data_IF_126074142575
#
_entry.id   IF_126074142575
#
_cell.length_a   1.000
_cell.length_b   1.000
_cell.length_c   1.000
_cell.angle_alpha   90.00
_cell.angle_beta   90.00
_cell.angle_gamma   90.00
#
_symmetry.space_group_name_H-M   'P 1'
#
loop_
_entity.id
_entity.type
_entity.pdbx_description
1 polymer ?
#
# COMPACT_ATOMS: atom_id res chain seq x y z
N UNK A 1 -15.91 52.19 -32.19
CA UNK A 1 -14.78 52.08 -31.12
C UNK A 1 -15.37 51.01 -29.59
N UNK A 2 -16.85 51.47 -29.40
CA UNK A 2 -17.02 50.67 -27.94
C UNK A 2 -17.32 49.24 -28.68
N UNK A 3 -17.61 48.73 -29.75
CA UNK A 3 -17.66 46.79 -30.35
C UNK A 3 -16.45 46.19 -29.53
N UNK A 4 -15.19 47.13 -29.91
CA UNK A 4 -13.99 46.37 -29.86
C UNK A 4 -13.44 46.19 -28.50
N UNK A 5 -13.95 46.99 -27.51
CA UNK A 5 -13.69 46.85 -26.07
C UNK A 5 -14.50 45.39 -25.21
N UNK A 6 -16.07 45.66 -25.71
CA UNK A 6 -16.63 44.34 -25.31
C UNK A 6 -16.00 42.99 -25.31
N UNK A 7 -15.37 42.58 -26.88
CA UNK A 7 -15.02 41.35 -27.52
C UNK A 7 -13.78 40.76 -26.47
N UNK A 8 -12.73 42.20 -26.30
CA UNK A 8 -11.85 41.95 -25.73
C UNK A 8 -12.26 41.22 -24.15
N UNK A 9 -12.70 41.98 -23.51
CA UNK A 9 -13.44 41.60 -22.34
C UNK A 9 -14.09 40.37 -22.14
N UNK A 10 -14.88 39.61 -23.16
CA UNK A 10 -15.20 38.51 -22.80
C UNK A 10 -14.02 37.55 -23.76
N UNK A 11 -13.32 37.94 -24.19
CA UNK A 11 -12.20 36.58 -24.24
C UNK A 11 -11.03 36.76 -22.98
N UNK A 12 -10.82 37.99 -22.60
CA UNK A 12 -10.36 37.95 -20.93
C UNK A 12 -11.24 36.93 -20.37
N UNK A 13 -11.92 37.05 -20.02
CA UNK A 13 -13.29 36.26 -19.17
C UNK A 13 -13.08 35.30 -19.78
N UNK A 14 -13.15 34.68 -20.71
CA UNK A 14 -13.13 33.24 -21.31
C UNK A 14 -11.96 32.74 -20.81
N UNK A 15 -10.70 33.07 -21.08
CA UNK A 15 -9.34 33.09 -20.80
C UNK A 15 -9.05 32.51 -19.26
N UNK A 16 -9.45 33.48 -18.47
CA UNK A 16 -9.67 33.45 -16.63
C UNK A 16 -10.43 32.31 -16.51
N UNK A 17 -11.62 31.96 -17.12
CA UNK A 17 -12.79 30.85 -16.60
C UNK A 17 -12.17 29.57 -16.87
N UNK A 18 -11.15 29.64 -18.30
CA UNK A 18 -10.98 28.18 -18.53
C UNK A 18 -9.50 27.89 -18.20
N UNK A 19 -8.73 29.11 -17.44
CA UNK A 19 -7.50 28.56 -16.37
C UNK A 19 -8.31 28.55 -14.96
N UNK A 20 -8.86 28.84 -14.60
CA UNK A 20 -9.56 28.70 -13.16
C UNK A 20 -10.07 27.23 -13.65
N UNK A 21 -10.94 26.91 -14.13
CA UNK A 21 -11.36 25.20 -14.42
C UNK A 21 -10.27 24.25 -14.66
N UNK A 22 -8.87 24.98 -15.32
CA UNK A 22 -8.08 23.69 -15.46
C UNK A 22 -6.97 23.88 -13.67
N UNK A 23 -7.14 24.78 -12.82
CA UNK A 23 -6.53 25.31 -11.94
C UNK A 23 -7.69 24.33 -10.99
N UNK A 24 -8.35 23.43 -11.28
CA UNK A 24 -9.37 22.27 -10.55
C UNK A 24 -8.94 20.89 -10.45
N UNK A 25 -7.99 20.90 -11.31
CA UNK A 25 -7.04 19.38 -11.47
C UNK A 25 -6.18 19.60 -9.88
N UNK A 26 -7.05 18.95 -9.10
CA UNK A 26 -6.73 18.38 -8.02
C UNK A 26 -5.15 18.36 -7.03
N UNK A 27 -5.11 19.36 -6.32
CA UNK A 27 -4.50 19.69 -5.32
C UNK A 27 -4.04 18.18 -4.66
N UNK A 28 -3.10 17.67 -5.40
CA UNK A 28 -2.34 16.29 -4.93
C UNK A 28 -1.36 16.85 -3.93
N UNK A 29 -1.51 16.38 -2.67
CA UNK A 29 -0.47 16.79 -1.15
C UNK A 29 0.62 16.26 -1.56
N UNK A 30 1.55 16.86 -1.72
CA UNK A 30 3.03 16.13 -2.34
C UNK A 30 3.61 16.24 -0.45
N UNK A 31 3.92 15.58 -0.28
CA UNK A 31 5.19 14.84 0.38
C UNK A 31 5.83 14.74 -0.84
N UNK A 32 7.43 15.24 -0.46
CA UNK A 32 8.49 15.24 -1.30
C UNK A 32 8.42 14.11 -2.15
N UNK A 33 8.64 12.99 -1.72
CA UNK A 33 8.41 11.75 -1.90
C UNK A 33 7.36 10.64 -2.27
N UNK A 34 6.53 11.41 -2.45
CA UNK A 34 4.84 10.55 -2.54
C UNK A 34 3.51 11.90 -2.77
N UNK A 35 2.60 11.08 -3.77
CA UNK A 35 1.68 11.49 -4.24
C UNK A 35 0.21 10.73 -3.75
N UNK A 36 -0.29 11.54 -2.68
CA UNK A 36 -2.11 10.67 -2.64
C UNK A 36 -2.85 10.65 -3.84
N UNK A 37 -3.00 9.68 -4.32
CA UNK A 37 -4.63 9.37 -5.21
C UNK A 37 -5.67 9.27 -4.55
N UNK A 38 -6.09 9.64 -3.34
CA UNK A 38 -7.27 9.52 -2.80
C UNK A 38 -8.31 10.88 -3.84
N UNK A 39 -9.40 10.51 -3.53
CA UNK A 39 -10.83 11.60 -4.27
C UNK A 39 -11.40 10.83 -5.52
N UNK A 40 -11.50 11.41 -6.26
CA UNK A 40 -12.63 11.26 -7.39
C UNK A 40 -11.90 10.74 -8.75
N UNK A 41 -12.05 9.05 -9.15
CA UNK A 41 -11.53 8.54 -10.44
C UNK A 41 -12.57 8.03 -10.83
N UNK A 42 -12.44 7.97 -12.45
CA UNK A 42 -13.77 7.53 -13.41
C UNK A 42 -13.85 6.25 -13.26
N UNK A 43 -14.53 5.72 -13.56
CA UNK A 43 -14.96 4.21 -12.99
C UNK A 43 -16.55 3.83 -14.08
N UNK A 44 -15.61 2.24 -14.17
CA UNK A 44 -16.98 1.24 -15.01
C UNK A 44 -16.75 -0.26 -14.64
N UNK A 45 -18.42 -0.53 -14.43
CA UNK A 45 -18.48 -2.01 -14.03
C UNK A 45 -18.15 -2.83 -15.34
N UNK A 46 -17.50 -3.80 -15.00
CA UNK A 46 -17.41 -5.05 -16.07
C UNK A 46 -17.64 -6.18 -15.83
N UNK A 47 -19.32 -6.38 -15.38
CA UNK A 47 -20.23 -7.69 -15.27
C UNK A 47 -19.66 -8.95 -16.06
N UNK A 48 -19.36 -8.62 -17.21
CA UNK A 48 -18.82 -10.16 -18.85
C UNK A 48 -17.38 -9.58 -18.21
N UNK A 49 -16.39 -9.02 -17.84
CA UNK A 49 -15.15 -9.14 -17.84
C UNK A 49 -14.72 -9.13 -19.47
N UNK A 50 -15.44 -8.35 -20.50
CA UNK A 50 -15.09 -7.90 -21.66
C UNK A 50 -13.61 -6.27 -22.09
N UNK A 51 -13.46 -6.12 -20.88
CA UNK A 51 -12.83 -5.03 -20.80
C UNK A 51 -11.48 -4.85 -20.51
N UNK A 52 -10.88 -6.66 -20.81
CA UNK A 52 -9.58 -6.42 -20.98
C UNK A 52 -9.44 -8.09 -22.76
N UNK A 53 -10.46 -7.57 -23.38
CA UNK A 53 -10.71 -8.25 -24.62
C UNK A 53 -10.52 -7.63 -25.92
N UNK A 54 -9.60 -7.80 -26.52
CA UNK A 54 -9.47 -7.27 -27.77
C UNK A 54 -10.76 -6.75 -28.98
N UNK A 55 -10.62 -5.28 -29.14
CA UNK A 55 -11.32 -4.40 -29.60
C UNK A 55 -12.59 -3.70 -28.21
N UNK A 56 -12.25 -3.79 -26.98
CA UNK A 56 -13.31 -3.71 -26.03
C UNK A 56 -12.16 -3.09 -24.56
N UNK A 57 -10.78 -3.07 -24.73
CA UNK A 57 -10.07 -2.56 -24.13
C UNK A 57 -10.44 -1.03 -23.40
N UNK A 58 -11.04 -1.20 -22.11
CA UNK A 58 -11.59 -1.05 -21.38
C UNK A 58 -10.20 0.68 -20.74
N UNK A 59 -9.02 0.02 -20.47
CA UNK A 59 -7.85 0.74 -20.31
C UNK A 59 -7.39 2.32 -21.17
N UNK A 60 -8.02 1.85 -22.54
CA UNK A 60 -7.78 2.64 -24.01
C UNK A 60 -8.61 3.51 -23.77
N UNK A 61 -9.96 3.33 -23.05
CA UNK A 61 -10.98 4.38 -23.16
C UNK A 61 -11.23 5.57 -22.21
N UNK A 62 -12.26 6.18 -22.19
CA UNK A 62 -11.95 7.39 -21.06
C UNK A 62 -13.45 6.75 -20.49
N UNK A 63 -13.41 6.22 -19.11
CA UNK A 63 -14.56 5.60 -18.21
C UNK A 63 -15.42 6.97 -18.32
N UNK A 64 -16.76 6.41 -18.08
CA UNK A 64 -17.93 7.33 -18.39
C UNK A 64 -18.49 7.77 -16.80
N UNK A 65 -18.43 6.72 -15.91
CA UNK A 65 -18.91 7.29 -14.57
C UNK A 65 -17.92 7.49 -13.59
N UNK A 66 -18.07 7.88 -12.52
CA UNK A 66 -17.15 8.18 -11.16
C UNK A 66 -17.05 7.31 -9.64
N UNK A 67 -16.07 7.46 -9.04
CA UNK A 67 -16.30 6.96 -7.92
C UNK A 67 -15.43 7.26 -6.71
N UNK A 68 -15.98 7.90 -5.95
CA UNK A 68 -14.61 8.00 -4.97
C UNK A 68 -13.64 6.73 -4.34
N UNK A 69 -12.23 6.88 -4.27
CA UNK A 69 -11.56 6.27 -4.10
C UNK A 69 -10.75 6.76 -2.60
N UNK A 70 -9.85 6.34 -1.53
CA UNK A 70 -10.50 4.70 -1.24
C UNK A 70 -11.76 4.80 -0.82
N UNK A 71 -12.32 3.50 -1.70
CA UNK A 71 -13.60 2.85 -1.20
C UNK A 71 -14.35 2.04 -1.78
N UNK A 72 -15.84 1.07 -1.66
CA UNK A 72 -15.85 0.11 -1.93
C UNK A 72 -16.75 0.37 -3.16
N UNK A 73 -17.63 -0.32 -3.87
CA UNK A 73 -18.70 -0.06 -4.93
C UNK A 73 -19.94 -0.02 -4.54
N UNK A 74 -20.32 -0.52 -3.03
CA UNK A 74 -21.09 -0.70 -1.86
C UNK A 74 -21.41 0.92 -1.34
N UNK A 75 -20.42 1.28 -1.54
CA UNK A 75 -19.97 3.05 -0.50
C UNK A 75 -20.34 3.65 -1.62
N UNK A 76 -19.68 4.02 -2.79
CA UNK A 76 -20.34 4.37 -4.64
C UNK A 76 -21.30 4.48 -5.02
N UNK A 77 -22.33 3.52 -4.55
CA UNK A 77 -23.62 2.80 -4.73
C UNK A 77 -23.65 2.44 -5.86
N UNK A 78 -22.50 1.69 -6.48
CA UNK A 78 -22.16 0.76 -8.29
C UNK A 78 -22.55 -0.57 -7.66
N UNK A 79 -23.24 -1.24 -8.66
CA UNK A 79 -23.87 -2.65 -8.62
C UNK A 79 -25.33 -2.65 -8.80
N UNK A 80 -25.81 -3.47 -8.19
CA UNK A 80 -27.66 -4.02 -8.02
C UNK A 80 -27.80 -3.44 -7.20
N UNK A 81 -28.83 -2.49 -6.88
CA UNK A 81 -29.11 -2.50 -5.55
C UNK A 81 -29.90 -3.52 -5.25
N UNK A 82 -29.73 -4.14 -4.08
CA UNK A 82 -29.86 -5.35 -2.81
C UNK A 82 -31.22 -4.28 -2.30
N UNK A 83 -32.30 -5.03 -2.48
CA UNK A 83 -33.75 -5.08 -1.45
C UNK A 83 -34.02 -6.14 -0.73
N UNK A 84 -33.25 -7.78 -0.80
CA UNK A 84 -33.75 -8.73 0.27
C UNK A 84 -33.33 -7.84 1.77
N UNK A 85 -34.04 -8.71 2.67
CA UNK A 85 -32.95 -9.07 3.58
C UNK A 85 -32.70 -10.28 4.41
N UNK A 86 -31.94 -10.74 4.44
CA UNK A 86 -31.21 -11.83 4.81
C UNK A 86 -31.06 -11.97 5.87
N UNK A 87 -31.11 -13.51 6.74
CA UNK A 87 -31.05 -13.73 8.05
C UNK A 87 -29.92 -14.93 8.38
N UNK A 88 -29.42 -15.45 7.76
CA UNK A 88 -28.14 -15.92 7.23
C UNK A 88 -26.59 -15.46 6.99
N UNK A 89 -26.42 -14.36 6.21
CA UNK A 89 -25.59 -13.66 5.80
C UNK A 89 -25.58 -11.79 5.75
N UNK A 90 -24.97 -11.44 5.53
CA UNK A 90 -24.71 -9.80 5.13
C UNK A 90 -25.91 -9.60 4.10
N UNK A 91 -26.44 -8.46 4.51
CA UNK A 91 -26.93 -7.84 3.15
C UNK A 91 -26.39 -6.54 3.16
N UNK A 92 -25.91 -6.52 1.61
CA UNK A 92 -25.20 -5.19 1.22
C UNK A 92 -26.19 -4.29 0.47
N UNK A 93 -26.12 -3.24 0.92
CA UNK A 93 -26.83 -2.13 -0.41
C UNK A 93 -26.81 -2.17 -1.46
N UNK A 94 -25.60 -2.50 -2.36
CA UNK A 94 -25.61 -2.55 -3.60
C UNK A 94 -24.39 -4.09 -4.05
N UNK A 95 -24.94 -5.12 -4.79
CA UNK A 95 -24.21 -6.34 -4.57
C UNK A 95 -23.48 -6.18 -6.23
N UNK A 96 -22.13 -6.57 -6.10
CA UNK A 96 -21.49 -6.85 -7.46
C UNK A 96 -20.31 -7.60 -7.19
N UNK A 97 -20.31 -8.59 -8.59
CA UNK A 97 -19.19 -9.38 -9.01
C UNK A 97 -18.75 -9.90 -9.72
N UNK A 98 -17.37 -9.27 -10.23
CA UNK A 98 -16.67 -9.11 -11.47
C UNK A 98 -15.95 -8.18 -11.58
N UNK A 99 -15.56 -7.37 -12.62
CA UNK A 99 -14.42 -6.63 -12.86
C UNK A 99 -14.88 -5.35 -12.52
N UNK A 100 -14.23 -4.84 -11.90
CA UNK A 100 -14.66 -2.94 -11.51
C UNK A 100 -13.38 -2.23 -11.87
N UNK A 101 -13.22 -1.07 -13.26
CA UNK A 101 -12.58 -0.31 -13.77
C UNK A 101 -12.16 0.94 -12.79
N UNK A 102 -11.12 1.51 -12.59
CA UNK A 102 -10.92 2.94 -11.91
C UNK A 102 -9.75 3.07 -12.79
N UNK A 103 -9.89 4.63 -13.03
CA UNK A 103 -9.31 5.66 -14.02
C UNK A 103 -9.14 6.42 -13.48
N UNK A 104 -7.72 7.10 -13.58
CA UNK A 104 -6.88 8.68 -13.37
C UNK A 104 -6.13 8.98 -13.97
N UNK A 105 -6.34 10.11 -14.82
CA UNK A 105 -5.01 11.10 -14.66
C UNK A 105 -3.70 11.59 -13.81
N UNK A 106 -2.67 11.30 -13.40
CA UNK A 106 -1.86 11.46 -12.60
C UNK A 106 -0.23 12.32 -13.34
N UNK A 107 -0.05 13.07 -12.40
CA UNK A 107 1.28 14.39 -12.85
C UNK A 107 2.42 13.83 -12.23
N UNK A 108 3.55 12.58 -13.20
CA UNK A 108 4.67 12.58 -12.42
C UNK A 108 5.53 13.94 -12.60
N UNK A 109 6.15 14.34 -11.43
CA UNK A 109 7.28 15.16 -11.27
C UNK A 109 8.46 15.08 -11.41
N UNK A 110 9.21 16.10 -12.15
CA UNK A 110 10.39 16.27 -12.97
C UNK A 110 11.72 15.68 -12.63
N UNK A 111 11.40 15.65 -11.34
CA UNK A 111 12.41 14.87 -10.06
C UNK A 111 12.56 13.70 -10.05
N UNK A 112 11.58 13.01 -10.60
CA UNK A 112 10.78 11.42 -10.31
C UNK A 112 11.73 11.02 -11.27
N UNK A 113 12.40 11.86 -12.23
CA UNK A 113 13.39 11.15 -13.89
C UNK A 113 13.49 9.48 -13.67
N UNK A 114 14.86 10.19 -12.45
CA UNK A 114 15.79 9.21 -12.37
C UNK A 114 15.38 8.09 -11.03
N UNK A 115 14.31 8.08 -10.26
CA UNK A 115 14.22 7.33 -9.29
C UNK A 115 12.66 6.15 -9.97
N UNK A 116 13.07 5.18 -8.87
CA UNK A 116 12.04 3.99 -8.84
C UNK A 116 10.66 4.42 -8.36
N UNK A 117 10.05 4.23 -9.35
CA UNK A 117 8.22 4.62 -8.88
C UNK A 117 7.51 3.25 -9.10
N UNK A 118 6.95 3.01 -7.72
CA UNK A 118 5.80 2.71 -7.33
C UNK A 118 4.53 3.00 -7.12
N UNK A 119 3.75 2.21 -7.76
CA UNK A 119 2.22 2.83 -6.97
C UNK A 119 2.01 1.55 -5.72
N UNK A 120 1.28 1.90 -4.71
CA UNK A 120 1.09 1.05 -3.29
C UNK A 120 -0.62 1.38 -3.61
N UNK A 121 -1.57 0.17 -3.59
CA UNK A 121 -2.75 -0.20 -3.24
C UNK A 121 -3.04 -1.00 -1.95
N UNK A 122 -3.30 -0.37 -1.02
CA UNK A 122 -3.17 -0.89 0.43
C UNK A 122 -3.96 -2.08 0.45
N UNK A 123 -5.32 -2.27 0.05
CA UNK A 123 -6.04 -3.35 0.15
C UNK A 123 -6.89 -3.20 -1.28
N UNK A 124 -6.78 -4.16 -2.36
CA UNK A 124 -7.46 -4.59 -2.95
C UNK A 124 -8.54 -5.57 -3.20
N UNK A 125 -9.81 -5.81 -3.16
CA UNK A 125 -10.49 -7.26 -3.12
C UNK A 125 -10.93 -7.91 -4.73
N UNK A 126 -9.78 -8.64 -4.88
CA UNK A 126 -9.20 -9.01 -4.70
C UNK A 126 -7.63 -9.25 -6.24
N UNK A 127 -7.98 -9.45 -7.18
CA UNK A 127 -7.07 -9.95 -7.80
C UNK A 127 -7.10 -8.43 -9.23
N UNK A 128 -6.14 -7.53 -9.06
CA UNK A 128 -5.76 -6.28 -9.52
C UNK A 128 -4.70 -6.27 -10.64
N UNK A 129 -5.28 -5.61 -11.71
CA UNK A 129 -4.07 -5.45 -12.52
C UNK A 129 -4.29 -3.84 -12.98
N UNK A 130 -2.87 -3.17 -13.50
CA UNK A 130 -2.93 -2.16 -13.28
C UNK A 130 -1.84 -2.04 -14.64
N UNK A 131 -2.61 -0.55 -15.59
CA UNK A 131 -2.50 -0.29 -16.63
C UNK A 131 -2.00 1.59 -15.96
N UNK A 132 -0.60 1.75 -17.49
CA UNK A 132 -0.62 2.96 -17.61
C UNK A 132 -0.34 3.60 -18.94
N UNK A 133 -0.68 4.23 -19.28
CA UNK A 133 -1.61 4.73 -20.43
C UNK A 133 -2.01 3.55 -21.45
N UNK A 134 -1.43 3.16 -22.58
CA UNK A 134 -1.68 1.32 -23.23
C UNK A 134 -1.22 0.54 -22.91
N UNK A 135 -0.40 0.09 -21.52
CA UNK A 135 0.25 -0.92 -21.10
C UNK A 135 0.01 -1.27 -19.69
N UNK A 136 0.11 -2.56 -19.89
CA UNK A 136 0.02 -3.16 -18.55
C UNK A 136 1.27 -3.52 -17.73
N UNK A 137 0.81 -2.77 -16.51
CA UNK A 137 2.18 -3.31 -15.61
C UNK A 137 2.40 -4.15 -15.06
N UNK A 138 1.40 -4.66 -15.08
CA UNK A 138 1.09 -6.17 -14.25
C UNK A 138 0.07 -6.34 -13.55
N UNK A 139 -0.29 -7.58 -13.49
CA UNK A 139 -1.20 -8.34 -11.91
C UNK A 139 -0.82 -8.74 -10.73
N UNK A 140 -1.37 -8.66 -9.83
CA UNK A 140 -1.78 -9.10 -8.33
C UNK A 140 -2.62 -9.37 -7.75
N UNK A 141 -2.64 -10.28 -6.80
CA UNK A 141 -3.74 -11.22 -6.14
C UNK A 141 -3.68 -11.74 -5.33
N UNK A 142 -3.84 -10.76 -4.23
CA UNK A 142 -3.77 -10.53 -2.50
C UNK A 142 -5.22 -10.10 -2.09
N UNK A 143 -5.44 -10.70 -1.33
CA UNK A 143 -6.87 -10.42 -0.25
C UNK A 143 -6.55 -9.86 0.58
N UNK A 144 -5.51 -9.78 1.92
CA UNK A 144 -5.09 -9.13 2.63
C UNK A 144 -4.07 -8.17 2.73
N UNK A 145 -2.98 -8.19 1.81
CA UNK A 145 -1.93 -7.60 1.67
C UNK A 145 -1.62 -6.29 0.83
N UNK A 146 -0.55 -5.11 1.36
CA UNK A 146 -0.99 -4.51 -0.14
C UNK A 146 -0.18 -4.76 -1.30
N UNK A 147 -1.23 -4.44 -2.76
CA UNK A 147 -0.15 -4.68 -3.82
C UNK A 147 0.09 -3.19 -4.05
N UNK A 148 1.36 -3.84 -4.59
CA UNK A 148 2.66 -2.76 -4.90
C UNK A 148 3.58 -3.29 -5.85
N UNK A 149 3.49 -2.06 -7.27
CA UNK A 149 3.85 -2.56 -8.60
C UNK A 149 4.73 -1.50 -8.46
N UNK A 150 6.07 -1.80 -9.49
CA UNK A 150 6.82 -1.12 -10.46
C UNK A 150 6.88 -0.54 -11.58
N UNK A 151 6.35 1.03 -11.41
CA UNK A 151 5.77 1.31 -12.33
C UNK A 151 7.31 1.87 -13.27
N UNK A 152 7.90 2.06 -13.00
CA UNK A 152 9.62 3.07 -13.67
C UNK A 152 9.12 3.07 -15.13
N UNK A 153 9.43 1.65 -15.63
CA UNK A 153 9.64 0.99 -17.16
C UNK A 153 8.64 1.74 -17.80
N UNK A 154 7.18 2.42 -17.43
CA UNK A 154 6.44 3.01 -17.55
C UNK A 154 5.95 4.43 -17.65
N UNK A 155 6.85 5.23 -16.12
CA UNK A 155 6.04 6.10 -16.12
C UNK A 155 7.18 6.59 -16.04
N UNK A 156 7.41 8.20 -17.04
CA UNK A 156 8.23 9.13 -17.19
C UNK A 156 8.14 10.68 -16.87
N UNK A 157 8.50 11.48 -16.11
CA UNK A 157 8.01 12.78 -16.12
C UNK A 157 7.08 13.29 -16.87
N UNK A 158 6.02 13.95 -16.26
CA UNK A 158 4.35 14.49 -17.22
C UNK A 158 3.34 13.94 -16.86
N UNK A 159 2.55 13.88 -17.71
CA UNK A 159 0.88 13.40 -17.14
C UNK A 159 0.92 11.67 -17.90
N UNK A 160 0.11 11.24 -17.17
CA UNK A 160 -0.16 9.95 -17.34
C UNK A 160 -1.71 9.39 -17.20
N UNK A 161 -1.83 8.40 -17.82
CA UNK A 161 -3.76 7.72 -17.15
C UNK A 161 -3.18 6.42 -16.86
N UNK A 162 -3.46 6.38 -15.26
CA UNK A 162 -3.37 5.21 -14.41
C UNK A 162 -4.67 4.88 -14.68
N UNK A 163 -4.99 3.62 -14.73
CA UNK A 163 -5.95 2.55 -15.18
C UNK A 163 -5.88 1.17 -14.08
N UNK A 164 -6.74 1.09 -13.07
CA UNK A 164 -6.45 -0.29 -12.06
C UNK A 164 -7.82 -1.05 -12.51
N UNK A 165 -7.69 -2.21 -12.34
CA UNK A 165 -9.04 -3.31 -12.67
C UNK A 165 -9.03 -4.45 -11.47
N UNK A 166 -10.10 -4.09 -10.64
CA UNK A 166 -10.22 -5.11 -9.66
C UNK A 166 -11.12 -5.97 -9.70
N UNK A 167 -11.00 -7.28 -9.93
CA UNK A 167 -12.18 -8.20 -9.89
C UNK A 167 -11.77 -8.85 -8.49
N UNK A 168 -13.29 -9.06 -8.11
CA UNK A 168 -13.80 -10.08 -6.61
C UNK A 168 -14.56 -11.14 -7.41
N UNK A 169 -14.50 -11.72 -8.80
CA UNK A 169 -14.66 -12.96 -9.13
C UNK A 169 -14.46 -14.00 -8.34
N UNK A 170 -14.84 -14.91 -7.77
CA UNK A 170 -14.76 -16.52 -7.54
C UNK A 170 -13.89 -17.13 -7.95
N UNK A 171 -12.83 -17.25 -7.99
CA UNK A 171 -12.14 -18.46 -8.89
C UNK A 171 -10.99 -19.85 -8.43
N UNK A 172 -11.19 -19.48 -7.27
CA UNK A 172 -11.10 -21.04 -6.84
C UNK A 172 -12.49 -21.66 -5.66
N UNK A 173 -12.33 -22.82 -5.95
CA UNK A 173 -13.24 -23.78 -5.26
C UNK A 173 -13.79 -23.90 -3.48
N UNK A 174 -13.96 -22.59 -3.09
CA UNK A 174 -13.87 -22.16 -1.83
C UNK A 174 -15.00 -22.89 -1.27
N UNK A 175 -15.54 -23.41 -0.14
CA UNK A 175 -16.40 -23.38 0.71
C UNK A 175 -16.93 -22.05 1.00
N UNK A 176 -18.14 -21.72 1.06
CA UNK A 176 -19.00 -20.73 1.51
C UNK A 176 -18.93 -20.40 3.10
N UNK A 177 -18.53 -20.52 3.82
CA UNK A 177 -18.08 -20.56 4.97
C UNK A 177 -16.56 -19.96 5.18
N UNK A 178 -15.94 -19.64 3.93
CA UNK A 178 -14.50 -19.32 3.75
C UNK A 178 -14.70 -17.75 3.62
N UNK A 179 -13.58 -17.17 5.37
CA UNK A 179 -13.73 -15.72 5.48
C UNK A 179 -12.92 -15.06 4.38
N UNK A 180 -13.82 -13.65 4.04
CA UNK A 180 -13.25 -12.48 3.26
C UNK A 180 -13.44 -12.78 1.92
N UNK A 181 -14.53 -13.75 1.15
CA UNK A 181 -14.47 -14.19 -0.37
C UNK A 181 -15.90 -14.36 -0.42
N UNK A 182 -16.88 -14.55 0.80
CA UNK A 182 -18.48 -14.65 0.58
C UNK A 182 -19.60 -13.93 1.89
N UNK A 183 -20.54 -14.05 0.84
CA UNK A 183 -21.58 -13.35 2.03
C UNK A 183 -21.98 -13.66 3.15
N UNK A 184 -21.49 -14.87 3.90
CA UNK A 184 -21.99 -16.06 4.71
C UNK A 184 -20.76 -15.40 5.75
N UNK A 185 -19.64 -15.13 5.70
CA UNK A 185 -19.04 -14.23 6.73
C UNK A 185 -18.14 -12.90 6.52
N UNK A 186 -18.01 -12.71 5.95
CA UNK A 186 -17.90 -10.94 5.44
C UNK A 186 -18.06 -10.99 4.09
N UNK A 187 -17.84 -9.73 3.86
CA UNK A 187 -18.65 -9.47 2.41
C UNK A 187 -17.86 -9.87 1.36
N UNK A 188 -17.89 -10.32 0.10
CA UNK A 188 -17.43 -10.11 -1.22
C UNK A 188 -17.17 -8.81 -1.93
N UNK A 189 -16.66 -7.75 -1.30
CA UNK A 189 -16.77 -6.36 -1.62
C UNK A 189 -15.65 -6.21 -3.00
N UNK A 190 -16.16 -5.08 -3.90
CA UNK A 190 -14.89 -5.21 -4.88
C UNK A 190 -14.45 -3.44 -4.41
N UNK A 191 -13.52 -3.11 -5.06
CA UNK A 191 -12.71 -1.62 -4.54
C UNK A 191 -11.34 -1.46 -4.27
N UNK A 192 -10.87 -0.15 -3.66
CA UNK A 192 -9.63 -0.45 -2.92
C UNK A 192 -9.83 0.58 -2.28
N UNK A 193 -9.70 -0.41 -0.83
CA UNK A 193 -9.75 0.57 0.63
C UNK A 193 -8.28 0.69 0.88
N UNK A 194 -7.94 1.93 1.77
CA UNK A 194 -7.17 2.42 2.58
C UNK A 194 -5.87 3.03 1.69
N UNK A 195 -4.80 2.86 1.68
CA UNK A 195 -3.87 4.18 1.01
C UNK A 195 -3.49 4.08 -0.32
N UNK A 196 -3.97 5.06 -1.36
CA UNK A 196 -3.39 4.87 -2.43
C UNK A 196 -2.79 6.05 -3.03
N UNK A 197 -1.20 5.57 -3.39
CA UNK A 197 -0.22 6.68 -3.18
C UNK A 197 0.72 6.33 -4.70
N UNK A 198 1.16 6.91 -5.15
CA UNK A 198 2.32 6.75 -6.14
C UNK A 198 3.48 7.43 -4.95
N UNK A 199 4.86 6.55 -5.22
CA UNK A 199 5.72 7.23 -4.31
C UNK A 199 7.29 6.73 -5.03
N UNK A 200 8.32 7.68 -5.05
CA UNK A 200 9.52 7.50 -5.57
C UNK A 200 10.64 7.19 -4.84
N UNK A 201 10.93 6.24 -4.95
CA UNK A 201 12.57 5.73 -4.16
C UNK A 201 13.74 5.90 -5.28
N UNK A 202 15.01 6.60 -4.85
CA UNK A 202 16.32 6.35 -5.24
C UNK A 202 16.77 5.09 -5.21
N UNK A 203 17.08 4.64 -7.14
CA UNK A 203 17.94 3.63 -7.25
C UNK A 203 18.55 2.45 -6.80
N UNK A 204 18.92 3.17 -5.45
CA UNK A 204 19.68 2.82 -4.50
C UNK A 204 19.38 2.55 -3.19
N UNK A 205 17.97 1.96 -3.37
CA UNK A 205 17.46 1.98 -1.55
C UNK A 205 16.96 0.88 -1.25
N UNK A 206 17.30 0.90 0.14
CA UNK A 206 16.41 -0.18 0.70
C UNK A 206 15.12 -0.46 0.50
N UNK A 207 14.91 -2.11 -0.28
CA UNK A 207 13.51 -2.81 -0.43
C UNK A 207 13.00 -3.23 1.26
N UNK A 208 13.72 -3.70 1.69
CA UNK A 208 13.18 -4.42 3.21
C UNK A 208 14.53 -4.81 4.09
N UNK A 209 13.16 -4.35 5.26
CA UNK A 209 14.49 -4.39 7.00
C UNK A 209 13.66 -6.04 7.68
N UNK A 210 14.17 -6.81 7.83
CA UNK A 210 13.52 -7.67 8.95
C UNK A 210 14.48 -7.61 10.12
N UNK A 211 14.22 -7.73 11.03
CA UNK A 211 14.77 -7.51 12.49
C UNK A 211 14.01 -9.06 12.89
N UNK A 212 15.27 -9.66 13.50
CA UNK A 212 14.86 -11.22 14.32
C UNK A 212 15.68 -11.27 15.64
N UNK A 213 15.14 -11.11 16.50
CA UNK A 213 15.88 -10.60 17.99
C UNK A 213 16.10 -12.67 19.05
N UNK A 214 16.83 -12.50 18.91
CA UNK A 214 17.52 -13.67 20.12
C UNK A 214 17.57 -13.48 21.37
N UNK A 215 17.05 -13.30 22.40
CA UNK A 215 17.12 -13.48 23.58
C UNK A 215 17.75 -14.49 24.07
N UNK A 216 18.49 -15.70 23.83
CA UNK A 216 19.33 -16.14 24.25
C UNK A 216 20.31 -16.17 24.40
N UNK A 217 21.07 -15.66 23.23
CA UNK A 217 22.00 -15.14 22.36
C UNK A 217 22.42 -13.75 22.67
N UNK A 218 21.26 -13.18 23.38
CA UNK A 218 21.69 -11.45 23.00
C UNK A 218 21.77 -10.94 22.37
N UNK A 219 21.39 -10.89 20.88
CA UNK A 219 21.97 -10.82 19.67
C UNK A 219 20.62 -10.09 19.08
N UNK A 220 20.91 -9.65 17.96
CA UNK A 220 19.72 -9.57 17.10
C UNK A 220 19.79 -9.59 15.24
N UNK A 221 19.60 -10.48 14.71
CA UNK A 221 19.94 -11.02 13.26
C UNK A 221 18.95 -9.93 12.54
N UNK A 222 19.73 -9.26 11.54
CA UNK A 222 19.11 -8.10 10.76
C UNK A 222 19.39 -8.76 9.19
N UNK A 223 18.37 -8.75 8.69
CA UNK A 223 18.40 -8.81 7.41
C UNK A 223 17.85 -7.47 6.37
N UNK A 224 18.80 -7.22 5.35
CA UNK A 224 18.85 -6.09 5.18
C UNK A 224 18.39 -6.33 3.39
N UNK A 225 17.69 -6.08 2.20
CA UNK A 225 17.00 -6.28 1.33
C UNK A 225 17.38 -5.05 0.12
N UNK A 226 19.00 -4.82 -0.04
CA UNK A 226 18.72 -3.50 -0.67
C UNK A 226 18.17 -3.16 -2.15
N UNK A 227 18.34 -2.17 -2.91
CA UNK A 227 18.02 -2.67 -4.28
C UNK A 227 19.02 -3.09 -5.24
N UNK A 228 19.01 -3.94 -6.37
CA UNK A 228 20.00 -4.78 -7.13
C UNK A 228 20.84 -3.15 -7.56
N UNK A 229 21.89 -3.31 -7.38
CA UNK A 229 23.45 -3.22 -7.97
C UNK A 229 23.54 -3.45 -9.33
N UNK A 230 24.21 -2.58 -10.04
CA UNK A 230 24.69 -3.04 -11.27
C UNK A 230 25.87 -3.66 -10.48
N UNK A 231 26.52 -4.14 -11.93
CA UNK A 231 27.55 -5.48 -11.95
C UNK A 231 28.92 -4.05 -11.78
N UNK A 232 30.16 -5.03 -10.82
CA UNK A 232 31.18 -3.92 -10.80
C UNK A 232 30.61 -2.61 -9.54
N UNK A 233 29.71 -2.64 -9.47
CA UNK A 233 29.18 -1.57 -7.61
C UNK A 233 29.37 -2.07 -6.59
N UNK A 234 29.56 -1.22 -5.82
CA UNK A 234 29.38 -1.56 -4.37
C UNK A 234 28.67 -0.55 -3.40
N UNK A 235 27.95 -1.12 -2.49
CA UNK A 235 27.15 -0.02 -1.60
C UNK A 235 28.13 -0.66 0.04
N UNK A 236 27.67 0.22 0.41
CA UNK A 236 27.80 1.02 1.96
C UNK A 236 26.89 1.18 2.86
N UNK A 237 26.43 -0.44 3.83
CA UNK A 237 25.84 -0.76 4.55
C UNK A 237 26.04 0.06 5.64
N UNK A 238 25.20 0.68 6.69
CA UNK A 238 25.46 0.96 8.03
C UNK A 238 24.45 0.59 9.05
N UNK A 239 24.23 0.07 9.78
CA UNK A 239 23.08 -0.77 10.87
C UNK A 239 23.53 -0.18 12.25
N UNK A 240 22.58 1.03 12.57
CA UNK A 240 23.04 1.56 14.11
C UNK A 240 21.65 0.69 15.34
N UNK A 241 21.70 0.24 15.78
CA UNK A 241 20.46 -0.23 17.41
C UNK A 241 20.78 0.92 18.19
N UNK A 242 19.84 1.44 18.71
CA UNK A 242 19.93 2.50 20.04
C UNK A 242 18.32 1.79 20.72
N UNK A 243 18.40 2.50 21.79
CA UNK A 243 17.08 2.54 23.28
C UNK A 243 16.26 3.65 22.17
N UNK A 244 14.90 3.24 22.11
CA UNK A 244 13.67 4.21 21.18
C UNK A 244 13.90 5.57 22.44
N UNK A 245 14.36 6.30 21.21
CA UNK A 245 15.04 8.19 20.97
C UNK A 245 16.05 8.39 22.63
N UNK A 246 16.90 7.15 22.57
CA UNK A 246 17.85 7.20 23.63
C UNK A 246 19.63 6.96 22.55
N UNK A 247 20.34 6.32 23.63
CA UNK A 247 21.60 5.84 23.51
C UNK A 247 21.80 4.89 22.42
N UNK A 248 22.60 5.21 21.43
CA UNK A 248 23.51 3.75 20.51
C UNK A 248 23.77 2.46 21.55
N UNK A 249 23.41 1.56 21.49
CA UNK A 249 23.51 0.02 21.53
C UNK A 249 24.90 -0.44 20.91
N UNK A 250 24.43 -0.46 19.64
CA UNK A 250 25.94 -1.10 18.49
C UNK A 250 25.34 -0.41 17.31
N UNK A 251 26.96 -0.18 16.44
CA UNK A 251 26.44 0.45 15.06
C UNK A 251 27.92 -0.86 14.36
N UNK A 252 27.32 -1.08 13.47
CA UNK A 252 28.20 -1.71 12.57
C UNK A 252 28.12 -1.30 11.01
N UNK A 253 29.40 -1.13 10.03
CA UNK A 253 29.02 -1.11 8.85
C UNK A 253 30.03 -2.43 8.03
N UNK A 254 29.20 -2.09 6.96
CA UNK A 254 29.63 -3.06 5.80
C UNK A 254 29.41 -2.86 4.77
N UNK A 255 30.61 -3.10 3.39
CA UNK A 255 30.27 -2.70 2.00
C UNK A 255 30.03 -3.86 1.75
N UNK A 256 28.70 -4.08 0.67
CA UNK A 256 28.40 -5.34 0.01
C UNK A 256 28.36 -4.91 -1.62
N UNK A 257 29.02 -6.43 -2.43
CA UNK A 257 28.84 -5.75 -3.76
C UNK A 257 27.65 -6.50 -4.17
N UNK A 258 27.34 -6.48 -5.84
CA UNK A 258 26.55 -7.16 -6.30
C UNK A 258 25.77 -8.42 -6.11
N UNK A 259 26.42 -9.74 -5.79
CA UNK A 259 26.10 -10.82 -5.25
C UNK A 259 25.68 -11.01 -4.10
N UNK A 260 26.61 -9.97 -3.36
CA UNK A 260 25.59 -10.31 -1.92
C UNK A 260 24.45 -9.67 -1.78
N UNK A 261 24.11 -8.23 -2.54
CA UNK A 261 23.09 -7.76 -2.23
C UNK A 261 21.98 -8.23 -2.82
N UNK A 262 22.92 -8.98 -4.45
CA UNK A 262 21.25 -10.22 -4.74
C UNK A 262 21.01 -11.02 -3.54
N UNK A 263 21.83 -12.28 -2.69
CA UNK A 263 21.56 -13.09 -2.25
C UNK A 263 20.71 -12.37 -0.98
N UNK A 264 20.79 -11.28 -0.33
CA UNK A 264 20.73 -10.69 0.83
C UNK A 264 21.43 -10.12 1.49
N UNK A 265 21.45 -8.81 2.48
CA UNK A 265 22.62 -8.84 3.27
C UNK A 265 22.34 -9.07 5.12
N UNK A 266 22.88 -10.39 5.44
CA UNK A 266 22.44 -10.34 6.93
C UNK A 266 23.50 -10.24 8.34
N UNK A 267 23.04 -9.88 9.37
CA UNK A 267 24.13 -9.26 10.32
C UNK A 267 23.68 -9.59 11.78
N UNK A 268 24.47 -10.39 12.12
CA UNK A 268 24.00 -10.44 13.87
C UNK A 268 24.56 -9.50 14.87
N UNK A 269 24.24 -8.40 15.11
CA UNK A 269 24.43 -7.63 16.17
C UNK A 269 24.19 -7.87 17.64
N UNK A 270 25.70 -8.24 18.27
CA UNK A 270 25.37 -8.25 19.79
C UNK A 270 24.92 -7.23 20.52
N UNK A 271 23.86 -7.38 21.46
CA UNK A 271 23.23 -6.23 22.40
C UNK A 271 23.75 -5.80 23.59
N UNK A 272 24.67 -7.34 23.83
CA UNK A 272 25.14 -7.13 25.26
C UNK A 272 24.72 -6.99 26.55
N UNK A 273 25.40 -7.36 27.44
CA UNK A 273 24.56 -7.76 28.77
C UNK A 273 23.86 -7.26 29.67
N UNK A 274 23.48 -6.09 29.49
CA UNK A 274 22.33 -4.77 29.44
C UNK A 274 20.69 -4.66 29.07
N UNK A 275 20.82 -5.70 27.81
CA UNK A 275 19.70 -5.48 26.93
C UNK A 275 18.31 -5.76 27.92
N UNK A 276 17.85 -4.86 27.53
CA UNK A 276 16.26 -5.10 28.02
C UNK A 276 14.87 -5.29 27.61
N UNK A 277 14.20 -6.96 28.11
CA UNK A 277 13.47 -7.81 27.28
C UNK A 277 12.07 -6.90 27.29
N UNK A 278 11.37 -6.80 26.64
CA UNK A 278 10.34 -6.91 26.26
C UNK A 278 9.19 -7.53 26.88
N UNK A 279 8.15 -7.24 27.42
CA UNK A 279 7.07 -8.07 27.98
C UNK A 279 5.83 -7.01 27.97
N UNK A 280 4.49 -7.58 28.20
CA UNK A 280 3.17 -6.79 28.16
C UNK A 280 3.24 -5.81 29.63
N UNK A 281 3.78 -5.79 30.46
CA UNK A 281 4.20 -5.01 31.64
C UNK A 281 5.12 -4.00 31.37
N UNK A 282 6.26 -4.48 30.95
CA UNK A 282 7.29 -3.63 30.52
C UNK A 282 7.88 -3.68 29.00
N UNK A 283 6.83 -3.09 28.44
CA UNK A 283 7.27 -2.80 26.49
C UNK A 283 8.75 -2.36 26.15
N UNK A 284 9.53 -2.72 26.81
CA UNK A 284 10.84 -1.96 25.90
C UNK A 284 11.28 -1.99 24.68
N UNK A 285 11.15 -1.40 24.10
CA UNK A 285 11.25 -1.03 22.52
C UNK A 285 12.79 -0.36 21.78
N UNK A 286 13.11 -1.03 21.11
CA UNK A 286 14.82 -0.57 20.90
C UNK A 286 14.03 -0.18 19.00
N UNK A 287 15.27 0.53 18.78
CA UNK A 287 15.19 0.45 17.01
C UNK A 287 16.26 1.04 16.16
N UNK A 288 16.07 -0.32 14.83
CA UNK A 288 17.04 -0.21 14.31
C UNK A 288 17.56 0.93 13.15
N UNK A 289 18.49 1.33 12.35
CA UNK A 289 18.56 1.81 11.72
C UNK A 289 19.63 1.74 10.97
N UNK A 290 18.95 1.26 9.25
CA UNK A 290 19.49 1.15 8.32
C UNK A 290 19.84 1.88 7.45
N UNK A 291 21.06 2.37 6.74
CA UNK A 291 21.66 3.08 5.71
C UNK A 291 22.32 2.89 5.03
N UNK A 292 21.71 2.78 4.00
CA UNK A 292 22.09 2.16 2.79
C UNK A 292 22.50 3.22 1.74
N UNK A 293 24.39 3.05 1.34
CA UNK A 293 25.04 4.74 0.40
C UNK A 293 25.48 4.28 -0.78
N UNK A 294 25.02 4.30 -2.00
CA UNK A 294 25.81 3.85 -3.24
C UNK A 294 26.03 5.23 -4.29
N UNK A 295 27.43 5.39 -4.35
CA UNK A 295 27.88 6.49 -5.22
C UNK A 295 27.18 7.75 -4.81
N UNK A 296 27.70 7.93 -3.17
CA UNK A 296 26.88 8.96 -2.40
C UNK A 296 25.45 9.33 -2.15
N UNK A 297 24.28 8.79 -2.61
CA UNK A 297 22.90 8.74 -2.45
C UNK A 297 23.32 7.38 -1.33
N UNK A 298 22.04 8.04 -0.87
CA UNK A 298 21.65 7.24 0.70
C UNK A 298 20.08 7.39 0.91
N UNK A 299 19.69 6.22 1.02
CA UNK A 299 18.67 5.53 1.33
C UNK A 299 18.52 5.35 3.01
N UNK A 300 17.62 5.62 3.86
CA UNK A 300 17.93 5.28 5.26
C UNK A 300 16.03 4.91 6.14
N UNK A 301 16.28 3.62 6.29
CA UNK A 301 14.99 2.92 7.10
C UNK A 301 15.22 3.04 8.19
N UNK A 302 14.00 3.13 9.28
CA UNK A 302 14.09 2.55 10.67
C UNK A 302 12.82 1.23 11.23
N UNK A 303 13.24 0.62 11.87
CA UNK A 303 12.42 -0.69 12.42
C UNK A 303 12.32 0.15 13.83
N UNK A 304 11.17 -0.92 14.38
CA UNK A 304 11.01 -1.27 15.85
C UNK A 304 11.10 -2.24 16.41
N UNK A 305 11.63 -2.73 17.53
CA UNK A 305 11.70 -3.84 18.15
C UNK A 305 11.85 -4.43 19.33
N UNK A 306 11.10 -5.49 19.72
CA UNK A 306 11.43 -5.69 21.50
C UNK A 306 12.14 -6.77 21.54
N UNK A 307 13.15 -7.05 22.50
CA UNK A 307 13.81 -8.35 22.32
C UNK A 307 13.20 -9.13 23.84
N UNK A 308 12.51 -9.80 22.47
CA UNK A 308 11.73 -11.22 23.23
C UNK A 308 11.64 -12.39 22.62
N UNK A 309 11.29 -13.23 23.00
CA UNK A 309 10.99 -14.48 22.64
C UNK A 309 9.76 -15.30 23.18
N UNK A 310 9.13 -16.03 22.00
CA UNK A 310 7.82 -16.61 21.96
C UNK A 310 7.55 -17.60 21.63
N UNK A 311 7.33 -18.56 22.63
CA UNK A 311 7.82 -20.39 22.53
C UNK A 311 6.48 -20.86 22.81
N UNK A 312 6.25 -21.93 22.35
CA UNK A 312 4.96 -22.87 23.22
C UNK A 312 5.88 -24.11 24.10
N UNK A 313 5.48 -23.40 24.96
CA UNK A 313 4.82 -24.72 26.46
C UNK A 313 4.94 -25.55 26.45
N UNK A 314 4.40 -26.42 27.01
CA UNK A 314 3.58 -27.68 27.81
C UNK A 314 2.23 -27.53 27.09
N UNK A 315 1.37 -26.64 27.49
CA UNK A 315 -0.13 -26.18 27.81
C UNK A 315 0.14 -25.02 27.68
N UNK A 316 0.97 -23.75 27.62
CA UNK A 316 0.76 -22.63 27.47
C UNK A 316 1.53 -21.79 26.40
N UNK A 317 1.53 -20.91 25.92
CA UNK A 317 2.20 -19.94 25.40
C UNK A 317 2.82 -19.36 26.45
N UNK A 318 4.92 -19.02 26.15
CA UNK A 318 5.55 -18.66 27.17
C UNK A 318 6.30 -17.61 26.30
N UNK A 319 6.26 -16.38 27.25
CA UNK A 319 6.93 -15.41 27.00
C UNK A 319 7.99 -14.97 27.50
N UNK A 320 9.24 -14.76 26.99
CA UNK A 320 10.55 -15.08 27.84
C UNK A 320 10.47 -16.20 28.83
N UNK A 321 10.34 -17.24 28.71
CA UNK A 321 10.34 -18.67 28.97
C UNK A 321 8.57 -18.54 30.37
N UNK A 322 8.41 -17.20 30.63
CA UNK A 322 7.31 -17.28 31.31
C UNK A 322 5.82 -17.62 30.84
N UNK A 323 4.89 -18.48 31.48
CA UNK A 323 3.65 -19.12 31.28
C UNK A 323 2.86 -17.48 30.87
N UNK A 324 2.45 -17.25 29.92
CA UNK A 324 1.14 -16.25 29.87
C UNK A 324 -0.12 -16.84 29.36
N UNK A 325 -1.56 -16.34 30.09
CA UNK A 325 -2.83 -16.45 29.76
C UNK A 325 -3.39 -15.37 28.51
N UNK A 326 -3.82 -15.98 27.34
CA UNK A 326 -4.07 -14.79 26.75
C UNK A 326 -5.51 -15.16 26.95
N UNK A 327 -6.04 -13.58 26.55
CA UNK A 327 -7.39 -13.20 26.74
C UNK A 327 -7.73 -12.80 25.07
N UNK A 328 -8.89 -12.92 24.72
CA UNK A 328 -9.39 -12.40 23.45
C UNK A 328 -11.14 -12.69 23.51
N UNK A 329 -11.27 -11.90 22.11
CA UNK A 329 -12.92 -11.64 21.85
C UNK A 329 -12.53 -12.10 20.37
N UNK A 330 -13.78 -13.05 19.45
CA UNK A 330 -13.77 -13.02 18.11
C UNK A 330 -14.32 -11.74 17.50
N UNK A 331 -13.94 -10.63 16.83
CA UNK A 331 -14.49 -10.12 15.65
C UNK A 331 -14.58 -10.44 14.66
N UNK A 332 -16.01 -10.80 14.07
CA UNK A 332 -15.69 -10.67 12.58
C UNK A 332 -16.08 -9.47 11.39
N UNK A 333 -15.56 -8.58 12.27
CA UNK A 333 -15.51 -7.25 11.84
C UNK A 333 -16.36 -7.08 10.69
N UNK A 334 -17.14 -7.10 11.13
CA UNK A 334 -18.66 -7.57 10.07
C UNK A 334 -18.81 -5.43 9.65
N UNK A 335 -19.24 -4.68 8.53
CA UNK A 335 -19.14 -3.63 8.13
C UNK A 335 -20.46 -3.58 6.90
N UNK A 336 -21.31 -3.87 7.61
CA UNK A 336 -22.42 -3.70 5.67
C UNK A 336 -22.87 -2.78 4.90
N UNK A 337 -22.10 -1.17 5.88
CA UNK A 337 -21.98 -0.37 4.57
C UNK A 337 -21.36 -0.18 4.05
N UNK A 338 -20.09 -0.76 4.68
CA UNK A 338 -18.95 -0.70 3.41
C UNK A 338 -18.75 -1.73 2.57
N UNK A 339 -19.00 -3.18 3.48
CA UNK A 339 -18.75 -4.26 2.80
C UNK A 339 -17.22 -4.60 3.24
N UNK A 340 -16.26 -3.32 3.69
CA UNK A 340 -15.10 -4.00 4.57
C UNK A 340 -15.05 -3.49 6.11
N UNK A 341 -13.86 -3.77 6.82
CA UNK A 341 -13.70 -2.96 8.28
C UNK A 341 -13.10 -1.50 7.54
N UNK A 342 -13.65 -0.48 8.67
CA UNK A 342 -13.15 0.93 8.65
C UNK A 342 -11.93 1.05 8.76
N UNK A 343 -10.74 1.62 7.68
CA UNK A 343 -9.89 2.54 7.94
C UNK A 343 -9.40 3.29 8.55
N UNK A 344 -10.68 3.93 9.22
CA UNK A 344 -10.87 5.18 9.86
C UNK A 344 -10.39 4.84 11.86
N UNK A 345 -9.34 5.56 12.29
CA UNK A 345 -9.11 4.70 13.82
C UNK A 345 -10.40 5.92 14.63
N UNK A 346 -10.90 6.83 14.28
CA UNK A 346 -12.18 6.92 15.14
C UNK A 346 -13.40 6.35 15.14
N UNK A 347 -13.93 5.59 13.89
CA UNK A 347 -15.01 4.23 13.93
C UNK A 347 -14.50 3.43 15.07
N UNK A 348 -12.99 2.78 14.77
CA UNK A 348 -12.74 2.24 16.15
C UNK A 348 -12.57 2.34 17.31
N UNK A 349 -11.94 3.96 17.54
CA UNK A 349 -12.36 4.61 19.01
C UNK A 349 -13.83 4.61 20.04
N UNK A 350 -14.80 4.52 18.55
CA UNK A 350 -16.30 4.64 19.41
C UNK A 350 -16.40 2.87 19.58
N UNK A 351 -16.06 2.22 18.85
CA UNK A 351 -16.00 0.24 19.00
C UNK A 351 -15.53 0.28 20.37
N UNK A 352 -14.03 0.28 20.54
CA UNK A 352 -13.40 0.24 21.58
C UNK A 352 -13.41 1.08 23.06
#
# INVERSE_FOLDING_TARGET
>A
MKQSFQNTRYRAILLLTGLMLAMTAMAQTLTNDALDLSGMWRFQLDPMGFGKTPGSELYLDKLSETIMLPGSTDQGGKGIKNTARYVDRLSRKFEYQGAAWYQREVVIPEDWADREIYLKLERCHWETTVYVDDKEAGMKEHLSTPNTFVLTPLLAPGIHTLTICVNNTLKYPMDQWNHGTTEYTQTNWNGIAGDISLYAKEKAHIRQINVYPDVSSKAVEVSVQPAPLKTGQTGKLELCIREQGGKIIVRQTLNADSLQVHAGIRQTLPMGNRVKLWDEFTPYLYEIEASWNVDGKTDTQTRTFGMRNVEQGKHHIRLNGRDIHLRGVLDCAVFPLTGYPSTNVDDWKRIF
#
